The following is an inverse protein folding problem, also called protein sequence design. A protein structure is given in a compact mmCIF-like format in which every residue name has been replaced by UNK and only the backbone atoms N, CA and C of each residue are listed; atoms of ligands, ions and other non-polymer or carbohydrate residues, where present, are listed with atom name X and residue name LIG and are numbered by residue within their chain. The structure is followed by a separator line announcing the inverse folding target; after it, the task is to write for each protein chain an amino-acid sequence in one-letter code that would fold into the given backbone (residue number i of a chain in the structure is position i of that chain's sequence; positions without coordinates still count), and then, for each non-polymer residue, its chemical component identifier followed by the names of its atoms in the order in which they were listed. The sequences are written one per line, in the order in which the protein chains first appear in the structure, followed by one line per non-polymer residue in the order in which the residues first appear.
data_IF_783706949150
#
_entry.id   IF_783706949150
#
_cell.length_a   1.000
_cell.length_b   1.000
_cell.length_c   1.000
_cell.angle_alpha   90.00
_cell.angle_beta   90.00
_cell.angle_gamma   90.00
#
_symmetry.space_group_name_H-M   'P 1'
#
loop_
_entity.id
_entity.type
_entity.pdbx_description
1 polymer ?
#
# COMPACT_ATOMS: atom_id res chain seq x y z
N UNK A 1 -11.71 -0.31 22.45
CA UNK A 1 -9.74 0.33 22.09
C UNK A 1 -9.79 0.99 20.82
N UNK A 2 -9.14 1.83 20.68
CA UNK A 2 -9.46 2.80 19.81
C UNK A 2 -8.25 2.76 18.96
N UNK A 3 -8.58 2.64 17.85
CA UNK A 3 -7.98 2.38 16.52
C UNK A 3 -7.71 2.85 15.40
N UNK A 4 -6.99 3.26 14.38
CA UNK A 4 -6.93 3.90 13.69
C UNK A 4 -6.31 3.12 12.20
N UNK A 5 -6.91 2.74 11.40
CA UNK A 5 -5.64 2.23 10.01
C UNK A 5 -6.56 3.23 8.53
N UNK A 6 -4.88 3.24 7.44
CA UNK A 6 -5.44 3.31 6.31
C UNK A 6 -5.10 2.37 5.71
N UNK A 7 -6.07 1.90 5.07
CA UNK A 7 -5.66 0.59 4.27
C UNK A 7 -5.98 0.71 2.69
N UNK A 8 -5.52 -0.11 1.76
CA UNK A 8 -5.74 0.28 0.38
C UNK A 8 -6.90 -1.33 0.69
N UNK A 9 -8.04 -1.10 -0.39
CA UNK A 9 -9.30 -1.65 -0.61
C UNK A 9 -9.40 -1.72 -1.86
N UNK A 10 -9.82 -2.95 -2.58
CA UNK A 10 -10.44 -2.31 -4.19
C UNK A 10 -10.06 -1.79 -4.84
N UNK A 11 -8.47 -1.39 -5.07
CA UNK A 11 -7.65 -0.25 -5.49
C UNK A 11 -7.89 0.95 -4.36
N UNK A 12 -8.51 1.54 -4.18
CA UNK A 12 -8.92 2.52 -3.51
C UNK A 12 -8.15 2.64 -2.03
N UNK A 13 -7.70 4.19 -1.52
CA UNK A 13 -7.63 4.23 -0.22
C UNK A 13 -8.77 4.03 1.30
N UNK A 14 -8.52 3.85 2.05
CA UNK A 14 -9.28 3.50 2.83
C UNK A 14 -8.78 4.07 4.35
N UNK A 15 -9.42 5.54 4.94
CA UNK A 15 -9.22 5.66 6.56
C UNK A 15 -10.40 5.10 7.37
N UNK A 16 -9.94 4.23 8.53
CA UNK A 16 -10.88 3.50 9.31
C UNK A 16 -10.61 4.62 10.71
N UNK A 17 -11.70 4.83 11.74
CA UNK A 17 -11.46 5.62 12.55
C UNK A 17 -12.36 4.67 13.59
N UNK A 18 -11.98 3.48 14.74
CA UNK A 18 -13.26 3.73 15.90
C UNK A 18 -12.74 4.07 17.67
N UNK A 19 -13.43 4.73 18.13
CA UNK A 19 -13.44 4.82 19.24
C UNK A 19 -13.78 3.92 20.43
N UNK A 20 -14.33 3.36 20.23
CA UNK A 20 -15.42 2.12 21.17
C UNK A 20 -16.51 1.77 21.02
N UNK A 21 -17.23 2.75 19.68
CA UNK A 21 -18.63 3.18 19.64
C UNK A 21 -19.03 2.25 18.39
N UNK A 22 -18.18 1.91 17.40
CA UNK A 22 -18.08 1.40 15.93
C UNK A 22 -17.05 2.26 15.10
N UNK A 23 -16.41 1.54 14.46
CA UNK A 23 -15.51 2.02 13.11
C UNK A 23 -16.62 2.34 12.01
N UNK A 24 -15.97 3.84 11.68
CA UNK A 24 -16.35 4.59 10.24
C UNK A 24 -14.98 4.77 9.29
N UNK A 25 -15.69 4.70 8.24
CA UNK A 25 -14.87 4.49 7.19
C UNK A 25 -14.90 5.36 6.16
N UNK A 26 -13.78 6.26 5.59
CA UNK A 26 -13.99 7.29 4.35
C UNK A 26 -12.89 6.90 3.16
N UNK A 27 -13.55 6.24 1.76
CA UNK A 27 -12.63 6.02 0.78
C UNK A 27 -12.18 6.81 -0.07
N UNK A 28 -11.36 7.05 -0.30
CA UNK A 28 -11.45 7.60 -1.94
C UNK A 28 -11.80 7.48 -2.96
N UNK A 29 -11.91 8.75 -3.78
CA UNK A 29 -12.60 8.58 -4.78
C UNK A 29 -11.26 8.22 -6.21
N UNK A 30 -10.25 8.60 -6.06
CA UNK A 30 -8.84 7.95 -6.52
C UNK A 30 -8.72 6.50 -6.30
N UNK A 31 -8.28 5.55 -7.43
CA UNK A 31 -7.93 4.46 -7.69
C UNK A 31 -6.26 4.31 -7.22
N UNK A 32 -5.45 3.93 -6.25
CA UNK A 32 -4.56 3.86 -6.34
C UNK A 32 -3.19 2.77 -6.65
N UNK A 33 -4.12 1.69 -7.57
CA UNK A 33 -3.12 0.67 -7.54
C UNK A 33 -3.42 0.44 -9.47
N UNK A 34 -2.74 1.33 -9.28
CA UNK A 34 -2.42 1.74 -11.11
C UNK A 34 -1.18 1.34 -11.43
N UNK A 35 -0.20 1.32 -10.47
CA UNK A 35 1.27 1.57 -10.65
C UNK A 35 1.92 2.69 -10.99
N UNK A 36 1.24 3.97 -10.49
CA UNK A 36 2.11 5.18 -10.43
C UNK A 36 2.33 5.26 -8.93
N UNK A 37 3.27 6.78 -8.64
CA UNK A 37 2.98 7.61 -7.15
C UNK A 37 1.93 8.04 -6.64
N UNK A 38 1.31 7.99 -5.84
CA UNK A 38 0.66 9.19 -5.64
C UNK A 38 0.78 9.71 -4.08
N UNK A 39 0.51 11.01 -3.91
CA UNK A 39 0.56 11.89 -2.71
C UNK A 39 -0.50 11.60 -1.77
N UNK A 40 -0.18 11.51 -0.31
CA UNK A 40 -1.23 10.65 0.54
C UNK A 40 -1.42 11.25 1.22
N UNK A 41 -2.72 12.21 2.27
CA UNK A 41 -2.34 12.62 3.53
C UNK A 41 -3.46 12.38 3.99
N UNK A 42 -3.88 11.73 5.29
CA UNK A 42 -4.93 11.84 6.22
C UNK A 42 -5.20 12.48 7.52
N UNK A 43 -5.73 13.16 7.45
CA UNK A 43 -6.42 13.90 8.69
C UNK A 43 -7.42 14.10 9.91
N UNK A 44 -7.50 13.62 10.84
CA UNK A 44 -8.51 12.73 11.70
C UNK A 44 -8.32 14.02 12.88
N UNK A 45 -9.63 14.24 13.38
CA UNK A 45 -10.22 15.06 14.53
C UNK A 45 -10.90 13.59 15.44
N UNK A 46 -11.30 13.82 16.67
CA UNK A 46 -12.38 13.41 17.30
C UNK A 46 -13.85 13.38 16.86
N UNK A 47 -13.61 14.15 16.05
CA UNK A 47 -15.54 14.42 14.99
C UNK A 47 -15.32 14.48 14.19
N UNK A 48 -13.79 14.22 13.15
CA UNK A 48 -14.14 14.44 11.60
C UNK A 48 -12.82 14.04 10.79
N UNK A 49 -13.21 13.47 10.05
CA UNK A 49 -11.75 12.80 8.93
C UNK A 49 -11.96 13.56 7.63
N UNK A 50 -10.54 13.10 7.04
CA UNK A 50 -10.22 13.83 5.53
C UNK A 50 -8.85 12.92 4.86
N UNK A 51 -9.12 12.90 3.85
CA UNK A 51 -8.49 12.03 3.07
C UNK A 51 -8.10 12.48 1.41
N UNK A 52 -6.81 13.38 1.20
CA UNK A 52 -6.94 13.79 0.10
C UNK A 52 -5.72 12.85 -0.67
N UNK A 53 -5.97 12.82 -2.08
CA UNK A 53 -5.45 11.79 -2.43
C UNK A 53 -5.03 12.60 -4.02
N UNK A 54 -3.99 12.96 -4.23
CA UNK A 54 -3.35 14.38 -5.21
C UNK A 54 -4.11 14.75 -5.55
N UNK A 55 -4.14 15.64 -4.05
CA UNK A 55 -4.88 17.15 -4.29
C UNK A 55 -6.70 16.74 -4.46
N UNK A 56 -7.01 15.17 -4.45
CA UNK A 56 -8.56 15.25 -4.45
C UNK A 56 -8.87 14.97 -2.78
N UNK A 57 -9.57 15.35 -2.26
CA UNK A 57 -10.34 15.56 -0.86
C UNK A 57 -11.16 14.97 -0.81
N UNK A 58 -11.42 13.85 -0.03
CA UNK A 58 -12.96 13.14 0.50
C UNK A 58 -12.95 13.50 2.21
N UNK A 59 -13.57 14.47 2.62
CA UNK A 59 -14.19 14.33 3.86
C UNK A 59 -15.60 13.91 4.43
N UNK A 60 -15.68 13.62 5.65
CA UNK A 60 -16.70 13.72 6.73
C UNK A 60 -16.84 13.63 8.69
N UNK A 61 -17.78 14.03 8.67
CA UNK A 61 -18.08 14.05 10.04
C UNK A 61 -17.47 12.22 10.65
N UNK A 62 -17.30 12.18 11.73
CA UNK A 62 -16.72 10.76 11.83
C UNK A 62 -17.88 10.39 12.92
N UNK A 63 -18.40 10.93 14.30
CA UNK A 63 -20.12 10.84 14.76
C UNK A 63 -20.16 11.61 15.55
N UNK A 64 -21.53 11.97 15.23
CA UNK A 64 -21.99 13.61 15.91
C UNK A 64 -22.36 13.59 17.17
N UNK A 65 -21.97 13.97 17.86
CA UNK A 65 -22.34 14.01 19.40
C UNK A 65 -21.55 13.67 20.58
N UNK A 66 -20.33 12.77 20.04
CA UNK A 66 -19.47 12.37 20.58
C UNK A 66 -18.27 13.06 20.97
N UNK A 67 -18.36 13.71 21.77
CA UNK A 67 -16.61 14.11 21.88
C UNK A 67 -15.64 13.57 22.81
N UNK A 68 -15.11 12.16 22.60
CA UNK A 68 -13.93 11.54 22.85
C UNK A 68 -12.87 11.73 22.21
N UNK A 69 -11.87 11.72 22.67
CA UNK A 69 -10.75 11.82 22.13
C UNK A 69 -10.09 10.40 22.08
N UNK A 70 -9.22 10.32 20.77
CA UNK A 70 -8.64 9.17 20.73
C UNK A 70 -7.29 8.59 21.56
N UNK A 71 -7.70 7.60 22.04
CA UNK A 71 -6.91 6.83 23.21
C UNK A 71 -5.65 5.92 22.41
N UNK A 72 -4.53 6.27 21.69
CA UNK A 72 -4.30 5.41 20.61
C UNK A 72 -2.88 5.36 21.78
N UNK A 73 -2.22 3.75 22.22
CA UNK A 73 -1.48 3.25 22.88
C UNK A 73 -0.80 2.04 22.01
N UNK A 74 0.60 2.09 21.96
CA UNK A 74 1.11 0.90 21.26
C UNK A 74 2.29 1.25 20.06
N UNK A 75 1.77 0.42 19.40
CA UNK A 75 3.24 0.67 18.16
C UNK A 75 2.18 1.47 16.84
N UNK A 76 2.87 2.13 16.37
CA UNK A 76 2.07 2.62 14.74
C UNK A 76 2.94 1.17 13.89
N UNK A 77 2.06 0.39 13.11
CA UNK A 77 2.58 -0.29 11.96
C UNK A 77 2.53 0.46 10.16
N UNK A 78 3.31 -0.05 9.17
CA UNK A 78 3.64 0.37 7.94
C UNK A 78 3.85 -1.17 7.36
N UNK A 79 3.08 -0.50 6.71
CA UNK A 79 2.82 -1.82 5.26
C UNK A 79 2.58 -2.80 5.77
N UNK A 80 1.93 -3.21 7.19
CA UNK A 80 1.26 -4.21 7.56
C UNK A 80 1.24 -4.44 9.00
N UNK A 81 0.25 -5.41 10.09
CA UNK A 81 0.31 -5.23 11.04
C UNK A 81 1.48 -7.01 11.69
N UNK A 82 1.70 -7.00 13.08
CA UNK A 82 2.23 -8.40 13.16
C UNK A 82 0.41 -9.32 13.49
N UNK A 83 0.92 -10.75 13.32
CA UNK A 83 0.36 -11.76 13.57
C UNK A 83 -0.73 -11.81 14.49
N UNK A 84 -0.05 -11.37 15.48
CA UNK A 84 -1.22 -11.55 17.09
C UNK A 84 -2.12 -10.58 16.73
N UNK A 85 -1.52 -9.27 15.88
CA UNK A 85 -3.01 -8.22 16.03
C UNK A 85 -3.68 -8.22 14.82
N UNK A 86 -3.25 -9.14 13.59
CA UNK A 86 -3.76 -8.90 12.11
C UNK A 86 -5.77 -9.79 12.34
N UNK A 87 -6.00 -10.30 13.60
CA UNK A 87 -7.75 -10.70 13.87
C UNK A 87 -8.12 -9.28 14.90
N UNK A 88 -7.47 -8.53 15.23
CA UNK A 88 -7.95 -7.54 15.82
C UNK A 88 -8.01 -6.41 14.42
N UNK A 89 -7.31 -6.20 13.92
CA UNK A 89 -7.57 -5.08 12.38
C UNK A 89 -8.85 -5.58 12.02
N UNK A 90 -8.54 -6.75 11.59
CA UNK A 90 -10.13 -7.35 10.66
C UNK A 90 -11.39 -7.13 11.43
N UNK A 91 -11.23 -7.44 12.92
CA UNK A 91 -12.47 -6.87 13.73
C UNK A 91 -12.85 -5.62 14.03
N UNK A 92 -12.13 -4.72 14.25
CA UNK A 92 -11.99 -3.27 14.00
C UNK A 92 -12.18 -2.66 12.17
N UNK A 93 -12.56 -3.81 11.45
CA UNK A 93 -13.14 -3.17 10.31
C UNK A 93 -11.81 -2.86 8.75
N UNK A 94 -10.85 -2.84 9.10
CA UNK A 94 -9.86 -3.59 8.31
C UNK A 94 -10.10 -4.22 7.63
N UNK A 95 -10.96 -3.97 5.98
CA UNK A 95 -10.61 -5.30 5.18
C UNK A 95 -9.52 -6.00 4.56
N UNK A 96 -8.46 -5.11 4.84
CA UNK A 96 -7.13 -6.23 4.27
C UNK A 96 -6.32 -6.01 5.64
N UNK A 97 -6.66 -6.51 6.95
CA UNK A 97 -6.16 -6.37 8.52
C UNK A 97 -5.04 -7.01 8.41
N UNK A 98 -5.57 -8.21 7.43
CA UNK A 98 -4.62 -9.70 7.81
C UNK A 98 -3.99 -9.30 6.50
N UNK A 99 -3.44 -8.82 5.96
CA UNK A 99 -2.42 -8.49 4.46
C UNK A 99 -1.59 -7.42 5.17
N UNK A 100 -0.12 -7.69 4.47
CA UNK A 100 1.00 -7.03 4.36
C UNK A 100 0.50 -5.85 2.76
N UNK A 101 1.21 -4.79 2.55
CA UNK A 101 1.07 -3.86 1.66
C UNK A 101 2.82 -4.54 0.84
N UNK A 102 1.76 -4.69 -0.77
CA UNK A 102 2.61 -4.95 -1.90
C UNK A 102 3.08 -4.06 -2.44
N UNK A 103 3.93 -3.10 -2.46
CA UNK A 103 4.29 -1.96 -3.21
C UNK A 103 5.20 -1.09 -2.74
N UNK A 104 5.73 0.27 -2.30
CA UNK A 104 6.25 0.75 -2.15
C UNK A 104 6.11 2.01 -1.28
N UNK A 105 6.58 2.36 -0.78
CA UNK A 105 5.93 3.67 0.27
C UNK A 105 7.36 4.68 0.50
N UNK A 106 7.24 5.95 0.64
CA UNK A 106 8.76 6.72 0.77
C UNK A 106 7.98 8.21 1.29
N UNK A 107 8.88 8.75 1.69
CA UNK A 107 8.29 10.29 2.51
C UNK A 107 7.18 10.23 3.89
N UNK A 108 7.45 9.46 4.50
CA UNK A 108 6.20 9.17 5.76
C UNK A 108 6.79 10.16 6.83
N UNK A 109 5.61 10.51 6.42
CA UNK A 109 5.58 11.61 8.27
C UNK A 109 4.53 11.19 8.88
N UNK A 110 4.34 12.10 10.32
CA UNK A 110 3.56 11.71 11.20
C UNK A 110 3.37 13.68 12.38
N UNK A 111 2.48 14.14 11.61
CA UNK A 111 2.44 15.15 12.59
C UNK A 111 4.14 15.94 11.89
N UNK A 112 4.66 16.71 12.51
CA UNK A 112 6.02 17.17 12.38
C UNK A 112 7.41 16.31 12.42
N UNK A 113 6.79 14.81 12.54
CA UNK A 113 7.92 13.57 12.61
C UNK A 113 7.76 13.37 11.11
N UNK A 114 8.94 13.05 10.36
CA UNK A 114 9.67 12.19 9.41
C UNK A 114 9.93 11.04 10.32
N UNK A 115 9.46 9.52 9.49
CA UNK A 115 9.94 8.21 9.44
C UNK A 115 10.59 7.92 8.93
N UNK A 116 11.88 7.15 8.64
CA UNK A 116 12.39 6.14 8.34
C UNK A 116 12.64 4.88 8.73
N UNK A 117 13.26 3.92 7.86
CA UNK A 117 13.78 2.52 8.48
C UNK A 117 14.54 2.16 9.80
N UNK A 118 15.44 3.38 9.82
CA UNK A 118 16.06 3.74 11.20
C UNK A 118 15.40 3.94 12.10
N UNK A 119 14.18 4.35 12.20
CA UNK A 119 13.55 4.62 13.10
C UNK A 119 12.44 3.38 13.87
N UNK A 120 12.33 2.39 12.94
CA UNK A 120 11.33 1.21 13.50
C UNK A 120 11.97 -0.14 14.18
N UNK A 121 11.13 0.09 15.36
CA UNK A 121 12.07 -0.93 16.59
C UNK A 121 12.11 -2.52 15.49
N UNK A 122 11.09 -2.93 14.46
CA UNK A 122 11.00 -4.29 13.58
C UNK A 122 11.08 -4.05 12.60
N UNK A 123 11.93 -4.96 11.41
CA UNK A 123 11.41 -4.76 10.21
C UNK A 123 11.23 -6.32 9.62
N UNK A 124 10.49 -6.50 8.36
CA UNK A 124 10.35 -7.95 8.21
C UNK A 124 9.88 -7.18 6.47
N UNK A 125 10.53 -8.34 5.73
CA UNK A 125 10.17 -7.83 4.05
C UNK A 125 10.71 -7.22 3.22
N UNK A 126 11.13 -5.75 4.03
CA UNK A 126 11.89 -4.63 3.13
C UNK A 126 12.60 -4.18 2.66
N UNK A 127 12.81 -3.63 1.53
CA UNK A 127 14.17 -3.70 1.15
C UNK A 127 14.24 -2.01 0.81
N UNK A 128 15.54 -1.54 0.81
CA UNK A 128 15.73 -0.20 0.62
C UNK A 128 15.80 0.44 -0.89
N UNK A 129 15.31 -0.28 -1.81
CA UNK A 129 15.46 0.31 -2.76
C UNK A 129 13.82 -0.68 -3.61
N UNK A 130 12.71 0.89 -3.99
CA UNK A 130 11.76 0.38 -4.50
C UNK A 130 12.11 -0.77 -6.24
N UNK A 131 11.82 -1.75 -6.17
CA UNK A 131 12.14 -2.76 -7.30
C UNK A 131 10.70 -3.26 -7.75
N UNK A 132 9.63 -2.21 -7.51
CA UNK A 132 8.45 -2.74 -7.73
C UNK A 132 8.21 -2.41 -9.43
N UNK A 133 7.70 -3.69 -9.69
CA UNK A 133 7.41 -3.59 -11.47
C UNK A 133 5.94 -3.58 -11.48
N UNK A 134 5.38 -3.29 -12.39
CA UNK A 134 4.12 -3.15 -13.23
C UNK A 134 4.03 -3.03 -14.67
N UNK A 135 4.62 -4.71 -14.86
CA UNK A 135 5.04 -4.86 -16.37
C UNK A 135 3.60 -4.70 -17.43
N UNK A 136 2.37 -4.59 -16.92
CA UNK A 136 1.20 -4.55 -17.67
C UNK A 136 0.85 -3.00 -18.01
N UNK A 137 1.74 -2.10 -17.41
CA UNK A 137 1.40 -1.06 -17.89
C UNK A 137 2.68 -0.52 -18.94
N UNK A 138 3.14 -1.88 -19.68
CA UNK A 138 4.11 -1.85 -20.82
C UNK A 138 3.28 -3.04 -21.99
N UNK A 139 1.99 -3.05 -21.95
CA UNK A 139 0.94 -3.98 -22.00
C UNK A 139 1.72 -4.72 -22.93
N UNK A 140 2.70 -5.87 -22.07
CA UNK A 140 3.09 -7.35 -22.19
C UNK A 140 2.66 -8.38 -23.10
N UNK A 141 1.26 -8.21 -23.25
CA UNK A 141 0.65 -9.57 -23.92
C UNK A 141 0.02 -9.05 -24.86
N UNK A 142 -0.64 -10.50 -25.59
CA UNK A 142 -0.76 -10.07 -26.98
C UNK A 142 -2.52 -9.07 -27.06
N UNK A 143 -2.49 -8.93 -28.35
CA UNK A 143 -3.94 -7.94 -28.75
C UNK A 143 -5.00 -9.29 -28.10
N UNK A 144 -5.92 -8.45 -27.86
CA UNK A 144 -7.24 -9.39 -27.29
C UNK A 144 -6.87 -9.82 -25.98
N UNK A 145 -5.66 -9.74 -25.13
CA UNK A 145 -5.60 -10.38 -23.46
C UNK A 145 -6.20 -9.22 -23.07
N UNK A 146 -6.40 -9.78 -21.53
CA UNK A 146 -6.11 -9.22 -20.37
C UNK A 146 -5.28 -9.27 -19.52
N UNK A 147 -4.28 -8.24 -19.56
CA UNK A 147 -3.06 -8.25 -18.21
C UNK A 147 -3.70 -8.56 -17.05
N UNK A 148 -3.16 -9.35 -16.02
CA UNK A 148 -3.28 -8.95 -14.73
C UNK A 148 -1.83 -9.34 -14.09
N UNK A 149 -1.83 -8.07 -12.98
CA UNK A 149 -0.59 -8.09 -12.11
C UNK A 149 -1.18 -9.03 -10.80
N UNK A 150 0.47 -9.81 -10.59
CA UNK A 150 -0.20 -10.89 -9.36
C UNK A 150 1.72 -10.77 -8.81
N UNK A 151 1.20 -9.31 -8.12
CA UNK A 151 2.31 -9.02 -7.20
C UNK A 151 3.55 -8.91 -7.68
N UNK A 152 4.81 -9.25 -6.83
CA UNK A 152 5.67 -9.16 -7.29
C UNK A 152 6.25 -9.70 -9.03
N UNK A 153 6.93 -8.51 -10.10
CA UNK A 153 6.84 -8.85 -11.14
C UNK A 153 6.14 -10.21 -12.50
N UNK A 154 5.43 -10.42 -11.72
CA UNK A 154 4.49 -12.02 -12.58
C UNK A 154 3.52 -10.93 -12.48
N UNK A 155 2.95 -11.16 -14.15
CA UNK A 155 1.70 -10.95 -14.77
C UNK A 155 1.60 -12.09 -15.40
N UNK A 156 -0.06 -12.39 -15.47
CA UNK A 156 -0.56 -13.60 -15.82
C UNK A 156 -1.99 -13.12 -16.79
N UNK A 157 -2.41 -13.45 -17.86
CA UNK A 157 -3.82 -13.14 -18.62
C UNK A 157 -4.87 -13.68 -18.55
N UNK A 158 -5.74 -13.41 -18.65
CA UNK A 158 -7.10 -14.23 -18.47
C UNK A 158 -8.52 -13.89 -19.78
N UNK A 159 -7.44 -15.00 -20.50
CA UNK A 159 -8.06 -15.51 -21.92
C UNK A 159 -8.76 -16.86 -22.24
N UNK A 160 -9.65 -16.83 -23.19
CA UNK A 160 -9.76 -18.47 -24.02
C UNK A 160 -8.72 -18.76 -24.76
N UNK A 161 -8.35 -19.98 -25.04
CA UNK A 161 -7.17 -20.35 -24.25
C UNK A 161 -6.00 -21.06 -25.37
N UNK A 162 -5.46 -19.81 -25.69
CA UNK A 162 -4.50 -19.73 -27.07
C UNK A 162 -3.26 -18.26 -26.51
N UNK A 163 -3.28 -17.76 -25.57
CA UNK A 163 -2.33 -16.80 -25.61
C UNK A 163 -1.42 -16.69 -24.06
N UNK A 164 -0.53 -16.46 -24.19
CA UNK A 164 0.31 -16.95 -23.21
C UNK A 164 0.95 -15.46 -22.82
N UNK A 165 1.01 -14.67 -21.38
CA UNK A 165 1.92 -13.28 -21.70
C UNK A 165 3.65 -14.30 -21.24
N UNK A 166 4.29 -14.09 -21.74
CA UNK A 166 5.95 -14.22 -21.36
C UNK A 166 5.73 -13.92 -19.87
N UNK A 167 6.32 -15.23 -19.15
CA UNK A 167 6.34 -14.98 -17.52
C UNK A 167 7.18 -14.49 -17.37
N UNK A 168 7.31 -13.12 -16.33
CA UNK A 168 8.08 -11.69 -16.25
C UNK A 168 9.11 -12.63 -15.41
N UNK A 169 10.42 -13.45 -15.66
CA UNK A 169 11.42 -13.66 -15.16
C UNK A 169 12.22 -12.91 -16.13
N UNK A 170 12.18 -11.39 -15.48
CA UNK A 170 13.18 -10.65 -15.72
C UNK A 170 14.65 -10.95 -15.01
N UNK A 171 15.20 -12.61 -15.70
CA UNK A 171 16.86 -12.27 -15.21
C UNK A 171 17.15 -11.11 -15.79
N UNK A 172 18.25 -10.43 -14.48
CA UNK A 172 19.05 -9.38 -14.86
C UNK A 172 20.27 -10.25 -15.48
N UNK A 173 20.15 -9.70 -16.78
CA UNK A 173 21.57 -10.60 -17.46
C UNK A 173 22.79 -9.65 -16.81
N UNK A 174 23.37 -10.41 -15.75
CA UNK A 174 24.69 -10.05 -15.04
C UNK A 174 26.08 -10.43 -16.80
N UNK A 175 25.99 -9.26 -17.96
CA UNK A 175 26.96 -9.18 -18.49
C UNK A 175 28.45 -9.17 -18.04
N UNK A 176 28.64 -10.24 -17.63
CA UNK A 176 30.65 -10.63 -17.32
C UNK A 176 31.58 -9.57 -18.13
N UNK A 177 31.62 -8.52 -17.12
CA UNK A 177 32.96 -7.36 -17.46
C UNK A 177 34.22 -8.42 -17.92
N UNK A 178 34.54 -9.33 -18.87
CA UNK A 178 34.93 -9.76 -19.11
C UNK A 178 34.89 -10.06 -20.75
N UNK A 179 36.08 -9.33 -21.69
CA UNK A 179 37.57 -9.25 -22.18
C UNK A 179 37.87 -8.14 -23.04
N UNK A 180 38.86 -7.91 -22.56
CA UNK A 180 40.57 -7.89 -22.89
C UNK A 180 41.50 -6.97 -22.20
N UNK A 181 42.92 -7.81 -22.75
CA UNK A 181 44.41 -6.84 -22.81
C UNK A 181 44.15 -5.76 -23.91
N UNK A 182 45.58 -5.00 -23.75
CA UNK A 182 46.39 -4.43 -23.60
C UNK A 182 47.11 -3.20 -23.67
N UNK A 183 48.31 -2.87 -23.21
CA UNK A 183 49.84 -3.61 -23.50
C UNK A 183 50.90 -2.56 -22.76
N UNK A 184 51.88 -3.00 -22.15
CA UNK A 184 52.84 -1.81 -21.59
C UNK A 184 52.96 -1.59 -20.03
#
# INVERSE_FOLDING_TARGET
SDFIALEIYEGHLRLILDKGNGAVGLNSSINISDGVWHKVEAHFKPTYMELNVDDHIEDQPTHVGEKKFFDLSGYLFIGGVEVNKQARAVNQGAKNGDKSLEGCIQNVSVGETSLSIRDAQVTQGIKAECHWAYPCLKNPCVDGSRCLQEGRMKTSAEVRPSSLCPSGELHHRLQSLHQDHTAL
#
